data_IF_302937078983
#
_entry.id   IF_302937078983
#
_cell.length_a   1.000
_cell.length_b   1.000
_cell.length_c   1.000
_cell.angle_alpha   90.00
_cell.angle_beta   90.00
_cell.angle_gamma   90.00
#
_symmetry.space_group_name_H-M   'P 1'
#
loop_
_entity.id
_entity.type
_entity.pdbx_description
1 polymer ?
#
# COMPACT_ATOMS: atom_id res chain seq x y z
N UNK A 1 -0.07 -6.13 10.41
CA UNK A 1 0.84 -5.93 9.29
C UNK A 1 0.82 -4.28 8.51
N UNK A 2 2.38 -4.05 8.04
CA UNK A 2 2.37 -2.42 7.71
C UNK A 2 1.49 -2.30 6.48
N UNK A 3 1.28 -1.09 6.18
CA UNK A 3 0.24 -0.12 5.07
C UNK A 3 0.57 0.73 4.20
N UNK A 4 0.89 0.44 3.24
CA UNK A 4 1.76 1.45 2.15
C UNK A 4 0.43 2.16 1.25
N UNK A 5 0.32 2.98 1.09
CA UNK A 5 -0.40 3.68 0.20
C UNK A 5 -0.11 3.67 -1.51
N UNK A 6 -1.24 3.69 -2.45
CA UNK A 6 -0.59 3.27 -3.49
C UNK A 6 -1.56 3.98 -4.64
N UNK A 7 -1.01 4.45 -5.61
CA UNK A 7 -1.92 4.88 -6.46
C UNK A 7 -2.61 4.48 -7.45
N UNK A 8 -3.67 4.10 -7.71
CA UNK A 8 -4.27 3.28 -8.49
C UNK A 8 -4.47 3.61 -10.00
N UNK A 9 -3.42 2.63 -10.41
CA UNK A 9 -2.77 3.20 -12.45
C UNK A 9 -2.66 1.49 -12.50
N UNK A 10 -3.01 1.51 -13.84
CA UNK A 10 -2.64 0.16 -14.87
C UNK A 10 -1.61 -0.09 -14.89
N UNK A 11 -0.61 0.82 -14.58
CA UNK A 11 0.83 0.00 -14.43
C UNK A 11 1.15 -0.25 -12.64
N UNK A 12 0.71 0.08 -11.32
CA UNK A 12 0.79 -0.54 -10.21
C UNK A 12 -0.75 -1.42 -10.13
N UNK A 13 -1.83 -1.64 -10.40
CA UNK A 13 -2.40 -2.62 -10.22
C UNK A 13 -2.73 -3.11 -11.62
N UNK A 14 -2.36 -4.69 -11.77
CA UNK A 14 -2.91 -5.46 -12.60
C UNK A 14 -3.73 -7.07 -12.31
N UNK A 15 -4.89 -6.96 -11.83
CA UNK A 15 -5.36 -8.10 -10.95
C UNK A 15 -4.83 -9.52 -11.03
N UNK A 16 -4.54 -10.37 -10.26
CA UNK A 16 -4.07 -10.07 -9.02
C UNK A 16 -2.94 -9.64 -8.24
N UNK A 17 -2.05 -8.42 -8.81
CA UNK A 17 -0.72 -8.40 -8.85
C UNK A 17 -1.00 -7.05 -8.25
N UNK A 18 -0.14 -6.83 -7.43
CA UNK A 18 0.35 -5.02 -7.21
C UNK A 18 1.91 -4.59 -7.30
N UNK A 19 2.34 -3.95 -8.16
CA UNK A 19 3.88 -3.31 -8.02
C UNK A 19 3.61 -2.02 -7.11
N UNK A 20 4.66 -1.73 -6.18
CA UNK A 20 5.19 -1.05 -4.81
C UNK A 20 6.29 -0.42 -5.41
N UNK A 21 6.65 0.77 -5.56
CA UNK A 21 7.89 1.25 -6.06
C UNK A 21 8.47 2.70 -5.55
N UNK A 22 9.76 3.09 -5.50
CA UNK A 22 10.23 3.92 -5.16
C UNK A 22 10.59 4.11 -3.77
N UNK A 23 10.54 4.78 -2.44
CA UNK A 23 10.51 4.88 -1.28
C UNK A 23 9.72 3.73 -0.80
N UNK A 24 8.30 3.39 -1.09
CA UNK A 24 7.69 2.43 -0.30
C UNK A 24 8.18 1.13 -0.47
N UNK A 25 8.71 0.63 -2.03
CA UNK A 25 9.61 -0.43 -1.71
C UNK A 25 11.09 -0.50 -1.14
N UNK A 26 12.01 0.77 -0.94
CA UNK A 26 12.75 0.59 -0.32
C UNK A 26 12.17 0.58 1.16
N UNK A 27 11.31 1.19 1.69
CA UNK A 27 10.99 1.13 3.20
C UNK A 27 10.87 -0.85 3.30
N UNK A 28 10.10 -1.39 2.61
CA UNK A 28 10.00 -2.83 2.67
C UNK A 28 11.38 -3.89 2.45
N UNK A 29 11.94 -3.45 1.57
CA UNK A 29 13.23 -3.82 1.31
C UNK A 29 14.34 -3.33 2.45
N UNK A 30 14.34 -2.43 2.96
CA UNK A 30 15.57 -2.08 3.78
C UNK A 30 15.79 -1.60 5.12
N UNK A 31 14.50 -1.05 5.65
CA UNK A 31 13.79 -0.48 6.49
C UNK A 31 13.21 -1.17 7.34
N UNK A 32 11.82 -2.06 6.82
CA UNK A 32 11.51 -3.11 7.62
C UNK A 32 12.01 -4.21 7.43
N UNK A 33 12.34 -4.59 6.32
CA UNK A 33 13.44 -5.88 6.10
C UNK A 33 12.64 -7.30 5.78
N UNK A 34 11.58 -6.83 5.02
CA UNK A 34 10.54 -8.12 4.82
C UNK A 34 10.73 -9.08 3.80
N UNK A 35 10.63 -10.07 3.94
CA UNK A 35 10.56 -11.04 2.86
C UNK A 35 9.85 -11.58 1.80
N UNK A 36 10.13 -12.39 1.20
CA UNK A 36 9.18 -12.65 0.04
C UNK A 36 7.81 -14.09 1.16
N UNK A 37 6.91 -13.95 0.94
CA UNK A 37 6.29 -14.61 2.18
C UNK A 37 5.28 -13.51 2.52
N UNK A 38 5.62 -12.63 3.06
CA UNK A 38 4.99 -11.71 4.14
C UNK A 38 3.99 -10.87 3.48
N UNK A 39 3.26 -10.47 4.24
CA UNK A 39 1.64 -9.97 4.08
C UNK A 39 1.75 -8.36 4.38
N UNK A 40 1.38 -7.32 3.49
CA UNK A 40 1.05 -5.96 3.62
C UNK A 40 -0.59 -5.79 3.10
N UNK A 41 -0.88 -4.34 4.11
CA UNK A 41 -1.66 -3.91 3.04
C UNK A 41 -1.52 -2.81 2.37
N UNK A 42 -1.93 -2.55 1.06
CA UNK A 42 -1.99 -2.02 0.22
C UNK A 42 -3.28 -1.10 0.36
N UNK A 43 -3.12 0.57 0.27
CA UNK A 43 -4.75 1.16 0.57
C UNK A 43 -4.90 1.92 -1.05
N UNK A 44 -5.56 2.00 -1.50
CA UNK A 44 -5.87 2.90 -2.55
C UNK A 44 -5.96 4.63 -1.81
N UNK A 45 -6.89 5.78 -2.74
CA UNK A 45 -7.56 6.93 -2.25
C UNK A 45 -8.84 6.80 -2.17
N UNK A 46 -9.64 5.60 -2.32
CA UNK A 46 -10.86 5.78 -2.41
C UNK A 46 -11.53 4.56 -1.45
N UNK A 47 -10.69 4.70 -0.06
CA UNK A 47 -10.85 3.61 0.79
C UNK A 47 -11.15 2.06 1.06
N UNK A 48 -10.18 1.72 -0.37
CA UNK A 48 -10.19 0.24 -0.53
C UNK A 48 -8.82 -0.18 0.14
N UNK A 49 -8.91 -1.77 0.43
CA UNK A 49 -7.79 -2.07 1.13
C UNK A 49 -7.17 -3.36 0.59
N UNK A 50 -6.59 -3.83 0.59
CA UNK A 50 -6.04 -5.41 -0.48
C UNK A 50 -4.57 -5.85 0.79
N UNK A 51 -5.32 -6.29 1.01
CA UNK A 51 -4.22 -7.73 1.44
C UNK A 51 -3.68 -8.43 0.39
N UNK A 52 -2.15 -8.31 0.74
CA UNK A 52 -1.37 -8.77 -0.60
C UNK A 52 0.01 -9.36 -0.06
N UNK A 53 0.61 -10.61 -0.49
CA UNK A 53 1.77 -11.04 -0.13
C UNK A 53 2.94 -10.99 -1.04
N UNK A 54 3.47 -10.72 -0.49
CA UNK A 54 5.15 -9.96 -1.13
C UNK A 54 5.58 -11.73 -1.56
N UNK A 55 5.88 -11.44 -3.06
CA UNK A 55 6.51 -12.35 -4.15
C UNK A 55 7.89 -11.87 -4.20
N UNK A 56 8.21 -10.75 -4.52
CA UNK A 56 9.42 -10.33 -4.78
C UNK A 56 9.50 -8.71 -4.63
N UNK A 57 11.09 -9.35 -3.91
CA UNK A 57 11.27 -7.26 -3.06
C UNK A 57 12.63 -7.30 -4.00
N UNK A 58 12.80 -6.08 -4.52
CA UNK A 58 14.22 -5.71 -4.49
C UNK A 58 14.12 -3.77 -4.22
N UNK A 59 15.17 -3.15 -4.53
CA UNK A 59 15.39 -2.06 -3.89
C UNK A 59 14.52 -0.92 -3.96
N UNK A 60 14.00 -0.88 -5.26
CA UNK A 60 13.39 0.23 -5.98
C UNK A 60 11.76 -0.26 -6.36
N UNK A 61 11.61 -1.38 -6.27
CA UNK A 61 9.89 -2.43 -7.03
C UNK A 61 9.99 -3.29 -6.13
N UNK A 62 9.16 -3.72 -5.44
CA UNK A 62 8.37 -4.97 -5.13
C UNK A 62 7.26 -5.24 -5.61
N UNK A 63 6.82 -6.81 -6.03
CA UNK A 63 5.71 -7.06 -6.20
C UNK A 63 4.85 -7.75 -5.18
N UNK A 64 3.51 -8.25 -5.59
CA UNK A 64 2.46 -8.45 -4.47
C UNK A 64 1.73 -9.08 -4.99
N UNK A 65 1.50 -10.58 -4.51
CA UNK A 65 0.08 -11.23 -4.72
C UNK A 65 -1.19 -10.69 -3.92
N UNK A 66 -2.90 -10.10 -4.42
CA UNK A 66 -3.58 -10.03 -3.65
C UNK A 66 -4.19 -11.42 -3.24
N UNK A 67 -4.35 -11.43 -1.90
CA UNK A 67 -5.12 -12.36 -1.08
C UNK A 67 -6.50 -12.23 -1.28
N UNK A 68 -6.92 -10.64 -1.11
CA UNK A 68 -8.08 -10.17 -0.31
C UNK A 68 -8.16 -9.42 -0.30
N UNK A 69 -9.39 -8.30 -0.55
CA UNK A 69 -9.91 -6.84 -0.95
C UNK A 69 -10.98 -6.41 -0.05
N UNK A 70 -11.07 -5.48 0.47
CA UNK A 70 -12.43 -4.77 2.01
C UNK A 70 -11.79 -3.19 1.59
N UNK A 71 -13.51 -2.96 1.76
CA UNK A 71 -13.33 -1.21 2.31
C UNK A 71 -12.88 -1.04 3.87
N UNK A 72 -12.18 -0.29 3.56
CA UNK A 72 -11.56 0.85 5.04
C UNK A 72 -13.05 1.08 5.83
N UNK A 73 -13.27 0.43 7.15
CA UNK A 73 -13.81 0.89 8.05
C UNK A 73 -13.36 2.01 9.23
N UNK A 74 -12.13 2.68 8.84
CA UNK A 74 -11.72 3.75 9.61
C UNK A 74 -12.01 4.52 9.52
N UNK A 75 -12.43 5.29 8.01
CA UNK A 75 -12.82 6.86 7.52
C UNK A 75 -14.38 6.97 8.41
N UNK A 76 -14.38 8.55 8.87
CA UNK A 76 -15.04 8.95 9.63
C UNK A 76 -16.18 9.41 8.79
N UNK A 77 -17.63 9.32 9.15
CA UNK A 77 -18.40 9.88 8.82
C UNK A 77 -18.65 10.91 7.99
N UNK A 78 -17.85 11.83 8.78
CA UNK A 78 -18.14 13.25 8.43
C UNK A 78 -16.80 13.59 7.50
N UNK A 79 -16.80 14.99 6.67
CA UNK A 79 -15.80 16.02 6.11
C UNK A 79 -15.22 16.96 7.53
N UNK A 80 -14.16 16.64 7.19
CA UNK A 80 -13.52 18.02 8.13
C UNK A 80 -12.51 19.02 7.67
N UNK A 81 -12.68 19.89 7.62
CA UNK A 81 -11.64 20.77 6.78
C UNK A 81 -10.35 21.54 7.59
N UNK A 82 -9.53 20.85 8.37
CA UNK A 82 -8.66 22.00 9.28
C UNK A 82 -8.43 23.42 8.32
N UNK A 83 -8.53 24.54 8.73
CA UNK A 83 -7.18 25.59 8.53
C UNK A 83 -6.35 25.94 9.53
N UNK A 84 -5.01 25.63 9.27
CA UNK A 84 -3.65 25.84 9.65
C UNK A 84 -2.92 26.87 9.15
N UNK A 85 -2.70 28.03 10.20
CA UNK A 85 -1.89 28.88 9.81
C UNK A 85 -0.59 28.30 10.10
N UNK A 86 0.54 29.12 9.29
CA UNK A 86 1.95 28.41 9.30
C UNK A 86 2.49 28.81 10.97
N UNK A 87 3.34 27.88 11.41
CA UNK A 87 3.39 27.90 13.10
C UNK A 87 5.03 28.61 13.22
#
# INVERSE_FOLDING_TARGET
MPRFFIDITSENIAWPEIVIKGDDARHIARSLRMAVGDEIIACDRDANEYRARLTKIRDEECTAEILDSFRATSELPVYVTLYMAFP
#
